data_IF_471064650682
#
_entry.id   IF_471064650682
#
_cell.length_a   1.000
_cell.length_b   1.000
_cell.length_c   1.000
_cell.angle_alpha   90.00
_cell.angle_beta   90.00
_cell.angle_gamma   90.00
#
_symmetry.space_group_name_H-M   'P 1'
#
loop_
_entity.id
_entity.type
_entity.pdbx_description
1 polymer ?
#
# COMPACT_ATOMS: atom_id res chain seq x y z
N UNK A 1 -16.56 12.75 13.22
CA UNK A 1 -17.96 13.22 13.58
C UNK A 1 -18.61 11.71 14.19
N UNK A 2 -19.30 11.85 15.35
CA UNK A 2 -20.41 10.83 15.87
C UNK A 2 -21.21 10.32 15.01
N UNK A 3 -21.95 10.60 14.11
CA UNK A 3 -22.32 10.18 12.92
C UNK A 3 -22.00 9.34 11.44
N UNK A 4 -20.94 9.30 11.43
CA UNK A 4 -20.30 9.20 10.28
C UNK A 4 -19.44 7.92 11.06
N UNK A 5 -19.71 6.61 10.23
CA UNK A 5 -19.12 5.47 10.35
C UNK A 5 -17.68 5.00 9.46
N UNK A 6 -17.46 4.39 9.77
CA UNK A 6 -15.81 4.10 8.80
C UNK A 6 -16.20 2.24 8.27
N UNK A 7 -15.94 2.34 7.34
CA UNK A 7 -15.71 0.83 6.57
C UNK A 7 -16.14 -0.71 7.66
N UNK A 8 -14.71 -0.33 8.23
CA UNK A 8 -14.29 -1.11 9.54
C UNK A 8 -15.96 -1.49 10.56
N UNK A 9 -16.18 -0.22 10.57
CA UNK A 9 -17.20 -0.32 11.48
C UNK A 9 -18.85 -1.18 10.84
N UNK A 10 -18.72 -0.95 9.94
CA UNK A 10 -20.13 -1.42 9.34
C UNK A 10 -20.04 -3.01 9.29
N UNK A 11 -18.36 -3.33 8.55
CA UNK A 11 -17.89 -4.70 8.88
C UNK A 11 -18.25 -5.41 10.11
N UNK A 12 -17.10 -4.86 11.53
CA UNK A 12 -17.04 -5.55 12.44
C UNK A 12 -19.18 -5.68 12.97
N UNK A 13 -20.18 -4.42 12.29
CA UNK A 13 -21.39 -4.89 12.79
C UNK A 13 -22.15 -6.03 12.22
N UNK A 14 -21.36 -6.45 10.96
CA UNK A 14 -21.48 -8.00 10.51
C UNK A 14 -20.99 -8.97 10.62
N UNK A 15 -20.50 -8.85 11.69
CA UNK A 15 -19.10 -10.20 12.12
C UNK A 15 -18.25 -10.17 11.21
N UNK A 16 -17.61 -9.29 10.75
CA UNK A 16 -16.27 -9.45 10.79
C UNK A 16 -15.11 -8.96 11.30
N UNK A 17 -14.24 -9.83 11.22
CA UNK A 17 -12.94 -9.27 12.05
C UNK A 17 -12.13 -8.37 11.54
N UNK A 18 -12.00 -6.61 11.74
CA UNK A 18 -11.27 -5.98 10.94
C UNK A 18 -9.67 -5.64 11.51
N UNK A 19 -8.71 -5.44 10.35
CA UNK A 19 -7.98 -5.06 11.31
C UNK A 19 -6.96 -4.28 10.32
N UNK A 20 -6.22 -3.40 11.09
CA UNK A 20 -5.45 -2.60 9.70
C UNK A 20 -3.93 -2.70 10.66
N UNK A 21 -2.75 -3.00 9.28
CA UNK A 21 -1.24 -2.55 9.52
C UNK A 21 -0.92 -1.45 8.89
N UNK A 22 -0.32 -0.19 9.56
CA UNK A 22 -0.68 0.09 10.11
C UNK A 22 -1.42 1.79 10.46
N UNK A 23 -1.28 2.13 8.86
CA UNK A 23 -1.60 3.46 8.80
C UNK A 23 -3.06 3.80 9.47
N UNK A 24 -2.99 5.14 10.11
CA UNK A 24 -4.22 5.73 10.50
C UNK A 24 -4.20 7.12 10.16
N UNK A 25 -3.92 7.69 9.14
CA UNK A 25 -3.31 9.23 8.87
C UNK A 25 -5.07 10.09 8.83
N UNK A 26 -6.27 9.45 9.46
CA UNK A 26 -7.30 9.93 9.90
C UNK A 26 -7.09 11.33 10.28
N UNK A 27 -8.59 12.18 9.79
CA UNK A 27 -8.54 13.38 10.72
C UNK A 27 -9.48 13.54 12.07
N UNK A 28 -9.27 12.09 12.51
CA UNK A 28 -10.11 12.18 13.80
C UNK A 28 -9.36 10.82 14.51
N UNK A 29 -9.70 10.95 15.87
CA UNK A 29 -9.40 9.42 16.38
C UNK A 29 -9.77 8.06 15.93
N UNK A 30 -8.99 7.10 15.45
CA UNK A 30 -9.32 5.76 15.02
C UNK A 30 -9.66 4.86 16.03
N UNK A 31 -9.88 5.23 17.52
CA UNK A 31 -9.66 4.33 18.45
C UNK A 31 -11.20 3.52 18.59
N UNK A 32 -10.93 2.29 18.35
CA UNK A 32 -12.18 1.12 18.28
C UNK A 32 -12.83 1.10 17.26
N UNK A 33 -12.14 1.59 16.11
CA UNK A 33 -12.80 1.10 14.68
C UNK A 33 -12.31 -0.06 14.29
N UNK A 34 -11.35 -0.36 14.55
CA UNK A 34 -10.33 -2.05 14.30
C UNK A 34 -10.75 -2.64 14.98
N UNK A 35 -10.81 -3.83 14.98
CA UNK A 35 -10.25 -4.94 16.42
C UNK A 35 -9.07 -5.49 16.27
N UNK A 36 -8.04 -4.80 15.66
CA UNK A 36 -6.66 -4.83 15.97
C UNK A 36 -5.75 -3.84 14.47
N UNK A 37 -5.22 -2.82 15.56
CA UNK A 37 -4.64 -1.49 14.59
C UNK A 37 -3.05 -1.10 15.09
N UNK A 38 -2.14 -2.26 14.53
CA UNK A 38 -0.95 -2.32 14.96
C UNK A 38 0.05 -2.98 13.51
N UNK A 39 1.45 -3.00 13.72
CA UNK A 39 2.19 -4.01 12.63
C UNK A 39 2.11 -4.87 12.69
N UNK A 40 1.52 -5.53 13.44
CA UNK A 40 1.57 -6.91 13.82
C UNK A 40 -0.21 -7.31 13.81
N UNK A 41 -0.73 -6.66 13.36
CA UNK A 41 -2.61 -6.65 13.12
C UNK A 41 -2.66 -7.43 11.33
N UNK A 42 -3.22 -8.56 12.06
CA UNK A 42 -3.28 -9.67 10.75
C UNK A 42 -4.71 -10.59 10.83
N UNK A 43 -5.04 -11.00 9.80
CA UNK A 43 -6.10 -12.05 9.64
C UNK A 43 -6.12 -13.02 10.73
N UNK A 44 -4.92 -13.79 10.78
CA UNK A 44 -4.47 -15.02 11.44
C UNK A 44 -5.42 -14.83 12.66
N UNK A 45 -4.95 -13.76 13.48
CA UNK A 45 -5.96 -13.13 14.87
C UNK A 45 -7.29 -13.58 14.88
N UNK A 46 -7.52 -13.71 13.66
CA UNK A 46 -9.53 -13.38 13.76
C UNK A 46 -9.68 -14.86 15.53
N UNK A 47 -11.10 -14.71 15.61
CA UNK A 47 -11.43 -15.68 16.10
C UNK A 47 -12.20 -16.90 14.86
N UNK A 48 -11.83 -17.80 15.35
CA UNK A 48 -12.07 -19.75 14.10
C UNK A 48 -13.43 -18.93 14.05
N UNK A 49 -13.31 -19.76 12.31
CA UNK A 49 -15.25 -19.01 11.74
C UNK A 49 -15.27 -17.74 11.37
N UNK A 50 -15.01 -16.82 11.48
CA UNK A 50 -14.85 -15.16 11.15
C UNK A 50 -14.58 -14.66 10.09
N UNK A 51 -15.04 -14.03 9.39
CA UNK A 51 -14.71 -13.87 7.95
C UNK A 51 -13.99 -12.32 8.51
N UNK A 52 -12.92 -12.00 7.30
CA UNK A 52 -12.14 -10.59 7.64
C UNK A 52 -12.04 -9.93 6.80
N UNK A 53 -11.61 -8.52 7.45
CA UNK A 53 -10.99 -7.36 6.42
C UNK A 53 -10.51 -6.95 7.14
N UNK A 54 -8.82 -6.84 6.05
CA UNK A 54 -7.38 -6.73 6.69
C UNK A 54 -7.03 -5.96 5.09
N UNK A 55 -6.18 -4.97 6.51
CA UNK A 55 -5.69 -3.68 4.94
C UNK A 55 -3.94 -3.81 5.61
N UNK A 56 -3.50 -3.60 4.93
CA UNK A 56 -2.30 -4.06 4.50
C UNK A 56 -1.70 -2.91 4.15
N UNK A 57 -0.60 -1.35 5.28
CA UNK A 57 -0.17 -0.46 4.16
C UNK A 57 1.40 -0.47 3.99
N UNK A 58 1.72 -0.45 3.11
CA UNK A 58 3.25 -0.30 2.10
C UNK A 58 3.45 0.79 2.45
N UNK A 59 4.47 1.00 3.07
CA UNK A 59 5.38 2.51 3.34
C UNK A 59 6.70 2.55 2.34
N UNK A 60 7.00 1.46 1.81
CA UNK A 60 7.93 1.47 0.10
C UNK A 60 7.87 2.41 -0.42
N UNK A 61 7.00 2.71 -0.96
CA UNK A 61 6.90 3.50 -2.03
C UNK A 61 6.74 5.32 -1.67
N UNK A 62 6.48 5.40 -0.35
CA UNK A 62 6.14 6.51 0.20
C UNK A 62 7.55 7.62 0.06
N UNK A 63 6.83 9.11 0.10
CA UNK A 63 8.02 9.94 -0.46
C UNK A 63 9.75 9.74 0.25
N UNK A 64 9.53 9.50 1.65
CA UNK A 64 10.16 9.46 2.78
C UNK A 64 11.42 8.42 1.67
N UNK A 65 11.57 7.00 1.60
CA UNK A 65 12.37 6.00 0.92
C UNK A 65 12.53 6.47 -0.58
N UNK A 66 11.60 7.33 -1.14
CA UNK A 66 12.15 8.02 -3.03
C UNK A 66 13.06 8.77 -2.69
N UNK A 67 13.31 9.69 -1.77
CA UNK A 67 14.50 10.74 -1.24
C UNK A 67 15.30 10.23 -0.61
N UNK A 68 15.57 9.18 -0.30
CA UNK A 68 16.58 8.69 0.85
C UNK A 68 17.67 8.36 -0.20
N UNK A 69 18.63 8.17 0.85
CA UNK A 69 20.27 7.83 0.22
C UNK A 69 20.42 5.63 0.04
N UNK A 70 19.71 5.58 1.36
CA UNK A 70 19.45 4.62 1.73
C UNK A 70 19.66 3.23 1.11
N UNK A 71 20.49 2.10 0.75
CA UNK A 71 20.26 1.45 -0.50
C UNK A 71 19.83 -0.22 0.14
N UNK A 72 19.61 -0.35 1.43
CA UNK A 72 19.43 -1.71 2.32
C UNK A 72 18.04 -2.14 1.65
N UNK A 73 16.56 -1.14 1.74
CA UNK A 73 15.77 -1.94 1.26
C UNK A 73 15.91 -2.35 -0.06
N UNK A 74 16.91 -2.39 -0.77
CA UNK A 74 16.69 -3.01 -2.18
C UNK A 74 17.51 -4.20 -2.21
N UNK A 75 18.24 -5.04 -0.72
CA UNK A 75 18.85 -5.91 -0.79
C UNK A 75 18.07 -7.40 -1.59
N UNK A 76 16.42 -7.21 -1.18
CA UNK A 76 15.94 -8.30 -2.03
C UNK A 76 15.71 -8.23 -3.60
N UNK A 77 16.49 -7.25 -4.18
CA UNK A 77 16.44 -7.03 -5.73
C UNK A 77 17.51 -7.85 -6.39
N UNK A 78 17.40 -8.64 -7.07
CA UNK A 78 18.14 -9.20 -8.16
C UNK A 78 19.06 -8.60 -9.04
N UNK A 79 18.17 -7.50 -9.57
CA UNK A 79 18.36 -6.26 -10.23
C UNK A 79 17.74 -4.69 -9.96
N UNK A 80 18.73 -3.85 -10.02
CA UNK A 80 18.29 -2.09 -10.07
C UNK A 80 17.85 -1.54 -11.65
N UNK A 81 17.41 -0.84 -11.44
CA UNK A 81 17.09 0.04 -13.00
C UNK A 81 18.12 1.35 -12.69
N UNK A 82 18.73 1.32 -13.98
CA UNK A 82 19.61 2.04 -14.44
C UNK A 82 19.04 3.58 -14.07
N UNK A 83 19.25 4.59 -13.81
CA UNK A 83 19.29 6.01 -14.45
C UNK A 83 18.59 6.55 -15.81
N UNK A 84 19.60 5.86 -16.43
CA UNK A 84 19.68 6.37 -18.08
C UNK A 84 18.62 5.66 -18.58
N UNK A 85 17.80 4.73 -17.96
CA UNK A 85 17.15 3.77 -18.76
C UNK A 85 15.58 4.27 -18.39
N UNK A 86 15.56 5.33 -17.08
CA UNK A 86 14.54 6.09 -16.49
C UNK A 86 13.34 6.67 -17.59
N UNK A 87 12.45 6.15 -17.52
CA UNK A 87 11.34 6.86 -18.87
C UNK A 87 10.72 8.51 -17.67
N UNK A 88 11.57 9.47 -17.92
CA UNK A 88 10.74 10.62 -16.86
C UNK A 88 9.42 11.69 -17.68
N UNK A 89 8.49 11.57 -16.54
CA UNK A 89 7.17 11.96 -17.17
C UNK A 89 7.51 13.31 -17.54
N UNK A 90 7.02 14.41 -18.61
CA UNK A 90 7.52 15.45 -19.09
C UNK A 90 7.25 16.48 -17.93
N UNK A 91 6.10 16.32 -16.67
CA UNK A 91 6.31 16.75 -15.74
C UNK A 91 7.67 17.49 -15.01
N UNK A 92 8.33 16.55 -15.22
CA UNK A 92 9.69 16.36 -14.49
C UNK A 92 10.92 16.91 -15.15
N UNK A 93 11.60 17.43 -15.00
CA UNK A 93 13.30 18.47 -15.34
C UNK A 93 14.03 17.13 -15.55
N UNK A 94 14.31 16.88 -16.97
CA UNK A 94 15.16 15.79 -17.43
C UNK A 94 16.59 16.28 -17.12
N UNK A 95 16.85 15.67 -15.79
CA UNK A 95 18.46 15.97 -15.06
C UNK A 95 18.64 14.44 -14.59
N UNK A 96 19.87 14.68 -14.12
CA UNK A 96 20.83 13.18 -13.81
C UNK A 96 19.71 12.69 -12.27
N UNK A 97 19.63 13.77 -11.42
CA UNK A 97 18.67 13.60 -10.15
C UNK A 97 18.02 13.46 -10.27
N UNK A 98 16.56 13.52 -11.37
CA UNK A 98 15.37 13.06 -11.30
C UNK A 98 15.58 12.01 -12.02
N UNK A 99 16.93 11.74 -12.80
CA UNK A 99 16.22 10.16 -13.52
C UNK A 99 16.78 8.76 -12.51
N UNK A 100 17.65 9.69 -11.33
CA UNK A 100 18.03 8.68 -10.51
C UNK A 100 16.85 8.45 -9.24
N UNK A 101 15.79 9.79 -9.16
CA UNK A 101 15.02 9.39 -7.93
C UNK A 101 14.27 8.80 -8.94
N UNK A 102 13.99 9.01 -10.28
CA UNK A 102 12.45 7.82 -10.94
C UNK A 102 13.45 6.38 -11.20
N UNK A 103 14.33 6.30 -11.37
CA UNK A 103 14.88 4.94 -10.86
C UNK A 103 14.81 4.23 -9.97
N UNK A 104 15.35 4.54 -8.79
CA UNK A 104 15.02 4.55 -7.51
C UNK A 104 13.42 4.08 -7.63
N UNK A 105 12.58 4.64 -7.57
CA UNK A 105 11.14 4.69 -7.43
C UNK A 105 9.99 3.50 -8.20
N UNK A 106 11.18 3.10 -9.40
CA UNK A 106 11.02 1.55 -10.02
C UNK A 106 11.54 0.84 -8.90
N UNK A 107 12.29 0.61 -8.20
CA UNK A 107 13.02 -0.41 -7.74
C UNK A 107 11.97 -0.78 -6.32
N UNK A 108 11.51 0.75 -5.90
CA UNK A 108 11.00 0.91 -4.49
C UNK A 108 9.37 0.14 -4.80
N UNK A 109 8.99 0.50 -5.86
CA UNK A 109 7.46 -0.92 -6.46
C UNK A 109 7.94 -2.02 -6.64
N UNK A 110 9.08 -2.24 -7.21
CA UNK A 110 9.66 -4.03 -7.42
C UNK A 110 9.81 -4.61 -6.20
N UNK A 111 10.24 -3.62 -4.69
CA UNK A 111 10.31 -4.70 -3.71
C UNK A 111 8.81 -4.15 -2.47
N UNK A 112 7.94 -3.37 -3.15
CA UNK A 112 6.24 -3.30 -2.70
C UNK A 112 5.84 -4.19 -3.56
N UNK A 113 6.00 -4.74 -4.50
CA UNK A 113 5.21 -5.47 -5.38
C UNK A 113 5.69 -7.00 -5.01
N UNK A 114 7.01 -7.47 -4.43
CA UNK A 114 7.27 -8.78 -3.57
C UNK A 114 6.74 -8.92 -2.36
N UNK A 115 6.45 -7.17 -1.55
CA UNK A 115 5.50 -7.38 0.08
C UNK A 115 4.21 -7.72 -0.47
N UNK A 116 4.00 -7.35 -1.37
CA UNK A 116 2.23 -7.67 -1.42
C UNK A 116 2.07 -9.29 -1.91
N UNK A 117 3.20 -9.89 -3.12
CA UNK A 117 3.39 -11.13 -3.42
C UNK A 117 3.45 -12.01 -1.62
N UNK A 118 4.02 -11.71 -0.62
CA UNK A 118 3.99 -12.13 0.25
C UNK A 118 2.81 -12.61 1.33
N UNK A 119 2.01 -11.18 1.01
CA UNK A 119 0.66 -11.37 1.49
C UNK A 119 -0.35 -12.40 0.82
N UNK A 120 -0.11 -12.32 -0.01
CA UNK A 120 -1.10 -13.07 -1.44
C UNK A 120 -0.60 -14.21 -1.14
N UNK A 121 0.70 -14.74 -0.92
CA UNK A 121 1.19 -16.18 -0.54
C UNK A 121 0.75 -16.60 0.69
N UNK A 122 0.26 -15.92 1.62
CA UNK A 122 -0.04 -16.62 3.37
C UNK A 122 -1.61 -16.36 2.75
N UNK A 123 -2.42 -15.79 2.37
CA UNK A 123 -3.59 -16.25 1.70
C UNK A 123 -3.92 -17.65 1.34
N UNK A 124 -3.05 -18.10 0.19
CA UNK A 124 -2.80 -19.22 -0.53
C UNK A 124 -2.77 -20.39 0.58
N UNK A 125 -1.93 -20.06 1.39
CA UNK A 125 -1.23 -21.03 2.48
C UNK A 125 -2.17 -20.98 3.47
N UNK A 126 -3.11 -20.69 3.93
CA UNK A 126 -4.44 -20.32 4.69
C UNK A 126 -5.21 -21.17 4.54
N UNK A 127 -5.37 -20.92 2.82
CA UNK A 127 -6.74 -21.62 1.94
C UNK A 127 -7.37 -20.79 1.95
N UNK A 128 -7.26 -19.11 2.12
CA UNK A 128 -8.67 -18.25 1.93
C UNK A 128 -8.49 -17.44 0.68
N UNK A 129 -7.31 -17.95 0.00
CA UNK A 129 -6.97 -17.15 -1.33
C UNK A 129 -7.96 -17.23 -2.29
N UNK A 130 -8.84 -18.40 -1.86
CA UNK A 130 -10.28 -19.03 -3.23
C UNK A 130 -11.50 -17.92 -3.16
N UNK A 131 -11.47 -17.50 -1.99
CA UNK A 131 -12.87 -16.65 -0.90
C UNK A 131 -12.78 -15.53 -0.12
N UNK A 132 -11.61 -14.51 -0.87
CA UNK A 132 -11.25 -13.29 -0.46
C UNK A 132 -10.96 -12.56 -1.96
N UNK A 133 -11.76 -11.37 -1.75
CA UNK A 133 -11.81 -10.23 -2.89
C UNK A 133 -10.60 -9.23 -2.53
N UNK A 134 -9.68 -8.93 -3.16
CA UNK A 134 -8.49 -8.06 -2.97
C UNK A 134 -8.70 -7.23 -3.83
N UNK A 135 -8.15 -6.06 -2.69
CA UNK A 135 -8.07 -4.74 -3.48
C UNK A 135 -6.44 -4.25 -3.71
N UNK A 136 -5.89 -3.99 -4.49
CA UNK A 136 -4.72 -3.26 -4.66
C UNK A 136 -4.40 -1.97 -5.10
N UNK A 137 -4.26 -0.79 -4.26
CA UNK A 137 -4.46 0.52 -4.82
C UNK A 137 -3.03 1.32 -4.18
N UNK A 138 -3.02 2.70 -4.78
CA UNK A 138 -2.37 3.49 -4.24
C UNK A 138 -3.22 4.90 -3.26
N UNK A 139 -2.89 4.73 -2.64
CA UNK A 139 -3.99 6.14 -1.91
C UNK A 139 -3.52 7.62 -2.44
N UNK A 140 -2.61 8.08 -3.32
CA UNK A 140 -2.48 8.77 -3.73
C UNK A 140 -1.03 9.13 -4.61
N UNK A 141 -0.80 9.95 -5.51
CA UNK A 141 0.32 9.85 -6.80
C UNK A 141 2.01 10.00 -5.76
N UNK A 142 2.96 9.55 -6.55
CA UNK A 142 4.38 9.74 -5.82
C UNK A 142 4.74 10.92 -5.05
N UNK A 143 5.44 10.97 -4.26
CA UNK A 143 5.92 12.21 -3.52
C UNK A 143 6.69 12.86 -4.00
N UNK A 144 6.73 13.61 -5.02
CA UNK A 144 7.68 14.18 -5.81
C UNK A 144 6.61 15.31 -6.61
N UNK A 145 7.29 16.41 -7.24
CA UNK A 145 6.37 17.80 -7.31
C UNK A 145 5.50 17.57 -8.42
N UNK A 146 3.96 17.53 -8.32
CA UNK A 146 3.62 17.77 -9.21
C UNK A 146 2.52 16.63 -9.15
N UNK A 147 2.76 15.72 -8.37
CA UNK A 147 1.80 14.61 -7.98
C UNK A 147 1.27 14.70 -6.33
N UNK A 148 2.15 13.94 -4.92
CA UNK A 148 1.14 14.25 -4.10
C UNK A 148 0.74 15.53 -3.47
N UNK A 149 -0.13 15.32 -2.87
CA UNK A 149 -0.83 16.95 -2.53
C UNK A 149 -1.20 17.86 -3.75
N UNK A 150 -1.25 17.56 -5.33
CA UNK A 150 -1.78 18.19 -5.79
C UNK A 150 -2.91 17.57 -6.61
N UNK A 151 -3.70 18.53 -7.02
CA UNK A 151 -5.24 18.41 -7.49
C UNK A 151 -4.92 17.90 -9.12
N UNK A 152 -3.93 17.69 -9.65
CA UNK A 152 -3.60 17.14 -10.83
C UNK A 152 -3.77 15.61 -11.18
N UNK A 153 -3.67 15.51 -12.86
CA UNK A 153 -3.93 14.08 -13.06
C UNK A 153 -2.75 13.17 -12.48
N UNK A 154 -1.48 13.82 -12.15
CA UNK A 154 -1.01 13.29 -11.62
C UNK A 154 -0.78 12.56 -9.92
N UNK A 155 -1.11 13.35 -9.64
CA UNK A 155 -1.66 13.14 -8.30
C UNK A 155 -3.19 12.41 -7.68
N UNK A 156 -3.90 12.38 -9.16
CA UNK A 156 -5.24 11.92 -8.44
C UNK A 156 -5.26 10.60 -9.12
N UNK A 157 -4.72 10.35 -9.88
CA UNK A 157 -4.45 8.69 -11.04
C UNK A 157 -3.84 8.08 -10.82
N UNK A 158 -4.67 6.81 -9.73
CA UNK A 158 -3.75 5.68 -8.70
C UNK A 158 -3.89 4.55 -9.19
N UNK A 159 -2.98 3.63 -9.64
CA UNK A 159 -3.25 2.54 -9.78
C UNK A 159 -4.22 1.92 -9.08
N UNK A 160 -5.77 0.73 -9.61
CA UNK A 160 -6.33 0.07 -9.07
C UNK A 160 -6.67 -1.03 -9.22
N UNK A 161 -6.17 -2.11 -8.89
CA UNK A 161 -6.41 -3.67 -9.56
C UNK A 161 -7.03 -4.36 -8.40
N UNK A 162 -8.36 -5.46 -8.55
CA UNK A 162 -9.17 -6.21 -8.25
C UNK A 162 -9.10 -7.59 -8.69
N UNK A 163 -9.00 -8.00 -7.56
CA UNK A 163 -9.35 -9.79 -7.86
C UNK A 163 -10.65 -9.79 -6.78
N UNK A 164 -11.18 -10.49 -8.06
CA UNK A 164 -12.68 -11.11 -7.07
C UNK A 164 -12.73 -12.89 -7.48
N UNK A 165 -12.46 -13.80 -6.52
CA UNK A 165 -13.02 -15.06 -6.51
C UNK A 165 -14.05 -15.62 -7.63
N UNK A 166 -13.64 -16.57 -8.57
CA UNK A 166 -14.59 -17.35 -9.23
C UNK A 166 -15.79 -17.79 -9.02
#
# INVERSE_FOLDING_TARGET
PEKIKTIPEYLRASGYFCTNNSKTDYNFDPSGRWDENSNEAHWRHRPDGKPFFSVFNFGTTHEGPTNSTDTIIFETLENRHAPEEANLPPILPNTEEFRKIWARQYDLISVMDQQAGDIINQLKEDGEYENTIIFFFGDHGYGLPGYKRWLTNAGLRVPLIIRVPE
#
